data_IF_714604155719
#
_entry.id   IF_714604155719
#
_cell.length_a   1.000
_cell.length_b   1.000
_cell.length_c   1.000
_cell.angle_alpha   90.00
_cell.angle_beta   90.00
_cell.angle_gamma   90.00
#
_symmetry.space_group_name_H-M   'P 1'
#
loop_
_entity.id
_entity.type
_entity.pdbx_description
1 polymer ?
#
# COMPACT_ATOMS: atom_id res chain seq x y z
N UNK A 1 -11.63 -15.79 -18.84
CA UNK A 1 -11.93 -15.84 -18.05
C UNK A 1 -11.99 -14.44 -17.61
N UNK A 2 -12.67 -13.27 -18.41
CA UNK A 2 -13.12 -12.22 -17.72
C UNK A 2 -14.15 -12.31 -16.69
N UNK A 3 -13.93 -11.96 -15.64
CA UNK A 3 -14.88 -12.18 -14.38
C UNK A 3 -16.20 -11.94 -14.84
N UNK A 4 -17.13 -13.00 -15.08
CA UNK A 4 -18.14 -13.03 -16.04
C UNK A 4 -19.34 -12.70 -15.11
N UNK A 5 -19.35 -12.27 -13.78
CA UNK A 5 -20.24 -11.83 -12.48
C UNK A 5 -19.51 -10.11 -12.21
N UNK A 6 -19.08 -9.50 -12.80
CA UNK A 6 -18.22 -8.34 -12.87
C UNK A 6 -20.40 -7.11 -12.76
N UNK A 7 -20.96 -7.61 -11.14
CA UNK A 7 -22.00 -6.60 -11.21
C UNK A 7 -21.73 -5.02 -12.26
N UNK A 8 -23.30 -4.82 -12.67
CA UNK A 8 -23.22 -3.84 -13.38
C UNK A 8 -23.21 -2.49 -12.65
N UNK A 9 -21.86 -2.04 -11.43
CA UNK A 9 -22.18 -1.12 -10.46
C UNK A 9 -21.66 0.60 -11.79
N UNK A 10 -21.82 1.52 -11.32
CA UNK A 10 -21.35 2.78 -12.03
C UNK A 10 -19.84 2.95 -11.63
N UNK A 11 -19.20 2.97 -12.69
CA UNK A 11 -17.59 2.95 -12.82
C UNK A 11 -17.65 3.72 -11.53
N UNK A 12 -16.27 3.80 -10.59
CA UNK A 12 -15.92 4.76 -9.49
C UNK A 12 -14.95 6.20 -10.17
N UNK A 13 -14.21 5.41 -11.48
CA UNK A 13 -13.76 6.52 -12.18
C UNK A 13 -13.74 5.93 -13.66
N UNK A 14 -14.27 6.80 -15.05
CA UNK A 14 -14.29 6.32 -16.02
C UNK A 14 -13.34 7.54 -17.06
N UNK A 15 -13.99 7.26 -18.27
CA UNK A 15 -13.28 8.45 -19.21
C UNK A 15 -13.80 9.45 -19.59
N UNK A 16 -15.16 10.36 -18.41
CA UNK A 16 -15.38 11.79 -18.35
C UNK A 16 -15.16 12.19 -17.20
N UNK A 17 -14.42 11.47 -16.21
CA UNK A 17 -13.37 12.29 -15.13
C UNK A 17 -12.32 12.78 -15.43
N UNK A 18 -11.88 11.72 -16.40
CA UNK A 18 -10.12 12.72 -17.15
C UNK A 18 -10.08 14.19 -17.22
N UNK A 19 -11.03 14.96 -17.96
CA UNK A 19 -10.93 16.63 -17.69
C UNK A 19 -10.60 17.27 -16.74
N UNK A 20 -10.99 16.99 -15.60
CA UNK A 20 -10.78 17.22 -13.95
C UNK A 20 -9.28 17.10 -13.46
N UNK A 21 -8.66 16.12 -14.03
CA UNK A 21 -7.38 15.29 -13.64
C UNK A 21 -6.32 16.92 -13.54
N UNK A 22 -5.30 16.80 -12.94
CA UNK A 22 -4.59 17.88 -12.48
C UNK A 22 -3.32 17.60 -13.10
N UNK A 23 -3.05 18.30 -14.67
CA UNK A 23 -1.51 17.71 -15.64
C UNK A 23 -0.81 18.58 -14.87
N UNK A 24 -0.67 19.22 -14.10
CA UNK A 24 0.58 19.76 -13.53
C UNK A 24 1.86 18.72 -13.26
N UNK A 25 1.22 17.65 -12.45
CA UNK A 25 1.91 16.21 -11.55
C UNK A 25 1.20 14.99 -12.40
N UNK A 26 1.52 14.66 -13.77
CA UNK A 26 1.10 13.91 -14.37
C UNK A 26 2.18 12.14 -13.86
N UNK A 27 0.68 11.57 -14.03
CA UNK A 27 1.46 9.92 -13.25
C UNK A 27 1.73 9.48 -14.23
N UNK A 28 2.50 8.24 -13.88
CA UNK A 28 2.31 7.05 -14.38
C UNK A 28 1.65 6.15 -14.17
N UNK A 29 0.87 5.45 -15.08
CA UNK A 29 -0.21 4.71 -14.97
C UNK A 29 -0.27 3.08 -14.99
N UNK A 30 -0.38 2.71 -14.26
CA UNK A 30 -0.32 0.81 -14.68
C UNK A 30 -1.98 0.24 -14.17
N UNK A 31 -2.60 0.14 -15.04
CA UNK A 31 -4.26 -0.38 -15.02
C UNK A 31 -3.86 -2.03 -15.47
N UNK A 32 -3.91 -2.45 -14.46
CA UNK A 32 -4.47 -4.14 -14.02
C UNK A 32 -6.15 -4.44 -14.34
N UNK A 33 -6.70 -4.27 -15.62
CA UNK A 33 -7.70 -4.24 -15.69
C UNK A 33 -7.68 -4.56 -17.41
N UNK A 34 -9.43 -5.20 -17.83
CA UNK A 34 -9.05 -6.02 -19.01
C UNK A 34 -9.73 -4.13 -20.18
N UNK A 35 -8.88 -4.68 -21.28
CA UNK A 35 -9.24 -3.53 -22.45
C UNK A 35 -8.92 -1.79 -22.70
N UNK A 36 -8.58 -1.54 -21.45
CA UNK A 36 -7.88 -0.23 -20.95
C UNK A 36 -7.14 0.52 -21.85
N UNK A 37 -6.31 -0.43 -22.97
CA UNK A 37 -5.56 0.17 -24.05
C UNK A 37 -6.21 -0.69 -25.04
N UNK A 38 -7.50 -0.48 -25.45
CA UNK A 38 -8.28 -1.69 -26.70
C UNK A 38 -8.02 -0.89 -27.86
N UNK A 39 -7.01 -1.36 -28.72
CA UNK A 39 -6.55 0.20 -30.03
C UNK A 39 -7.66 0.55 -30.99
N UNK A 40 -8.74 -0.55 -31.14
CA UNK A 40 -9.74 -0.22 -32.02
C UNK A 40 -10.77 1.43 -31.69
N UNK A 41 -10.41 1.50 -30.46
CA UNK A 41 -11.42 2.57 -29.86
C UNK A 41 -10.87 3.81 -29.12
N UNK A 42 -11.68 4.87 -28.97
CA UNK A 42 -10.85 5.77 -27.75
C UNK A 42 -10.85 4.92 -26.25
N UNK A 43 -9.45 4.51 -26.15
CA UNK A 43 -9.36 3.69 -24.67
C UNK A 43 -9.17 4.78 -23.50
N UNK A 44 -8.87 4.12 -22.60
CA UNK A 44 -9.11 4.57 -20.85
C UNK A 44 -7.78 5.20 -21.08
N UNK A 45 -6.73 4.62 -21.30
CA UNK A 45 -5.13 4.96 -21.91
C UNK A 45 -4.92 5.84 -22.49
N UNK A 46 -5.75 5.66 -23.59
CA UNK A 46 -5.38 6.88 -25.15
C UNK A 46 -5.73 8.06 -24.42
N UNK A 47 -7.23 8.59 -23.28
CA UNK A 47 -7.09 9.94 -22.91
C UNK A 47 -6.93 10.16 -21.72
N UNK A 48 -5.93 9.23 -20.54
CA UNK A 48 -5.50 9.64 -20.05
C UNK A 48 -3.67 10.14 -20.03
N UNK A 49 -3.71 9.53 -21.51
CA UNK A 49 -2.19 10.39 -22.03
C UNK A 49 -2.68 11.60 -22.67
N UNK A 50 -4.00 12.37 -23.24
CA UNK A 50 -3.84 13.20 -23.46
C UNK A 50 -4.26 14.25 -22.04
N UNK A 51 -4.78 13.83 -20.86
CA UNK A 51 -4.95 14.45 -19.66
C UNK A 51 -4.08 13.43 -18.36
N UNK A 52 -3.04 13.67 -17.51
CA UNK A 52 -3.59 12.96 -16.10
C UNK A 52 -2.25 12.47 -16.41
N UNK A 53 -1.62 11.49 -17.30
CA UNK A 53 -0.51 10.60 -17.68
C UNK A 53 0.21 10.90 -18.25
N UNK A 54 1.70 10.63 -17.69
CA UNK A 54 3.42 10.71 -18.80
C UNK A 54 3.13 9.31 -19.53
N UNK A 55 2.43 8.45 -18.85
CA UNK A 55 2.97 6.70 -19.44
C UNK A 55 2.13 6.41 -18.70
N UNK A 56 1.28 5.14 -19.61
CA UNK A 56 0.51 4.14 -19.32
C UNK A 56 0.83 3.26 -19.61
N UNK A 57 0.69 2.05 -18.88
CA UNK A 57 0.45 0.30 -18.92
C UNK A 57 -0.75 -0.09 -18.42
N UNK A 58 -1.25 -0.76 -20.06
CA UNK A 58 -2.64 -1.42 -19.92
C UNK A 58 -2.61 -2.46 -21.09
N UNK A 59 -4.06 -3.03 -20.93
CA UNK A 59 -3.89 -4.10 -21.91
C UNK A 59 -5.07 -3.97 -22.91
N UNK A 60 -4.47 -4.61 -24.31
CA UNK A 60 -5.05 -4.56 -25.43
C UNK A 60 -6.09 -5.38 -25.83
N UNK A 61 -6.18 -6.46 -24.79
CA UNK A 61 -7.40 -7.05 -25.03
C UNK A 61 -7.73 -7.86 -23.44
N UNK A 62 -8.67 -9.09 -23.39
CA UNK A 62 -9.07 -9.44 -21.70
C UNK A 62 -7.71 -9.62 -20.87
N UNK A 63 -7.54 -9.06 -20.25
CA UNK A 63 -6.32 -8.94 -18.59
C UNK A 63 -6.67 -10.47 -18.02
N UNK A 64 -5.96 -11.09 -18.08
CA UNK A 64 -6.28 -12.76 -17.09
C UNK A 64 -5.59 -12.48 -15.77
N UNK A 65 -6.74 -12.73 -14.74
CA UNK A 65 -6.25 -13.17 -13.00
C UNK A 65 -5.89 -14.19 -12.68
N UNK A 66 -5.14 -14.03 -11.67
CA UNK A 66 -5.07 -15.85 -11.18
C UNK A 66 -5.95 -16.45 -11.26
N UNK A 67 -5.93 -18.33 -11.96
CA UNK A 67 -7.31 -18.80 -12.21
C UNK A 67 -7.36 -19.83 -10.88
N UNK A 68 -6.25 -19.41 -9.89
CA UNK A 68 -5.56 -20.53 -8.19
C UNK A 68 -5.57 -19.60 -7.56
N UNK A 69 -5.83 -20.00 -6.44
CA UNK A 69 -5.77 -19.30 -5.02
C UNK A 69 -4.89 -17.84 -4.69
N UNK A 70 -6.05 -17.11 -4.22
CA UNK A 70 -5.95 -15.60 -4.65
C UNK A 70 -5.05 -15.43 -3.30
N UNK A 71 -4.64 -16.38 -2.79
CA UNK A 71 -3.48 -16.21 -1.58
C UNK A 71 -1.71 -16.82 -1.71
N UNK A 72 -2.10 -17.12 -2.89
CA UNK A 72 -0.67 -18.14 -3.32
C UNK A 72 0.41 -16.88 -4.22
N UNK A 73 1.49 -16.98 -3.53
CA UNK A 73 2.21 -16.27 -4.23
C UNK A 73 2.68 -16.22 -6.00
N UNK A 74 2.80 -17.67 -6.18
CA UNK A 74 2.85 -18.84 -7.16
C UNK A 74 1.81 -18.29 -8.26
N UNK A 75 0.61 -17.98 -7.68
CA UNK A 75 -0.57 -17.62 -8.75
C UNK A 75 -0.25 -16.21 -9.20
N UNK A 76 0.36 -16.66 -10.44
CA UNK A 76 0.20 -15.08 -11.42
C UNK A 76 -1.01 -14.61 -12.16
N UNK A 77 -0.72 -13.81 -12.26
CA UNK A 77 -1.86 -13.16 -13.56
C UNK A 77 -1.98 -11.52 -13.57
N UNK A 78 -2.68 -10.18 -14.13
CA UNK A 78 -2.07 -9.06 -14.38
C UNK A 78 -2.11 -8.46 -13.09
N UNK A 79 -2.13 -8.54 -11.96
CA UNK A 79 -1.80 -8.00 -10.59
C UNK A 79 -0.41 -8.26 -10.48
N UNK A 80 0.01 -9.52 -10.60
CA UNK A 80 1.37 -9.89 -10.43
C UNK A 80 2.33 -9.39 -11.37
N UNK A 81 2.18 -9.07 -12.68
CA UNK A 81 2.98 -8.57 -13.43
C UNK A 81 3.05 -6.83 -13.22
N UNK A 82 1.64 -6.43 -12.63
CA UNK A 82 2.00 -4.73 -12.10
C UNK A 82 2.84 -4.98 -10.74
N UNK A 83 2.64 -5.73 -9.72
CA UNK A 83 3.83 -6.15 -8.87
C UNK A 83 5.13 -6.02 -9.21
N UNK A 84 5.69 -6.79 -10.19
CA UNK A 84 7.24 -6.61 -10.48
C UNK A 84 7.26 -5.71 -11.41
N UNK A 85 6.32 -4.99 -12.22
CA UNK A 85 6.42 -3.22 -12.34
C UNK A 85 7.01 -2.16 -11.52
N UNK A 86 5.72 -2.74 -10.37
CA UNK A 86 6.15 -1.50 -9.29
C UNK A 86 7.86 -1.80 -8.39
N UNK A 87 8.01 -3.70 -8.25
CA UNK A 87 9.21 -3.68 -7.68
C UNK A 87 10.19 -2.59 -8.71
N UNK A 88 10.73 -3.24 -9.87
CA UNK A 88 11.39 -2.31 -10.96
C UNK A 88 11.23 -1.01 -10.47
N UNK A 89 10.63 -0.43 -11.33
CA UNK A 89 10.15 1.58 -11.15
C UNK A 89 10.63 1.63 -10.07
N UNK A 90 9.91 1.67 -8.85
CA UNK A 90 10.27 2.01 -7.23
C UNK A 90 11.33 1.46 -6.63
N UNK A 91 11.28 0.13 -6.51
CA UNK A 91 12.84 -0.28 -5.65
C UNK A 91 13.86 -0.09 -6.30
N UNK A 92 13.77 -0.85 -7.63
CA UNK A 92 15.35 -0.80 -8.28
C UNK A 92 15.09 0.68 -8.98
N UNK A 93 14.46 1.84 -8.90
CA UNK A 93 14.37 3.07 -9.51
C UNK A 93 14.65 2.84 -11.17
N UNK A 94 14.64 1.81 -11.65
CA UNK A 94 14.52 1.69 -12.75
C UNK A 94 14.06 2.72 -14.08
N UNK A 95 14.26 3.09 -15.05
CA UNK A 95 13.30 3.60 -16.03
C UNK A 95 11.83 2.54 -16.51
N UNK A 96 11.03 3.14 -16.85
CA UNK A 96 9.30 2.42 -16.83
C UNK A 96 9.66 1.22 -17.92
N UNK A 97 10.46 1.76 -19.15
CA UNK A 97 10.79 0.38 -20.05
C UNK A 97 11.53 -0.34 -19.66
N UNK A 98 12.43 0.12 -18.85
CA UNK A 98 13.51 -0.97 -18.14
C UNK A 98 12.60 -1.93 -17.02
N UNK A 99 11.57 -1.21 -16.03
CA UNK A 99 10.84 -1.71 -15.17
C UNK A 99 9.91 -2.61 -15.93
N UNK A 100 9.41 -2.39 -16.99
CA UNK A 100 8.17 -3.56 -17.81
C UNK A 100 9.00 -4.46 -18.32
N UNK A 101 10.11 -4.51 -18.68
CA UNK A 101 11.03 -5.23 -19.38
C UNK A 101 11.26 -5.98 -18.40
N UNK A 102 11.94 -6.34 -17.27
CA UNK A 102 12.85 -6.78 -16.37
C UNK A 102 11.23 -7.62 -15.84
N UNK A 103 10.14 -6.54 -15.63
CA UNK A 103 9.00 -7.49 -14.82
C UNK A 103 8.49 -8.14 -15.38
N UNK A 104 8.06 -7.88 -17.04
CA UNK A 104 7.88 -9.28 -17.63
C UNK A 104 8.82 -10.44 -18.03
N UNK A 105 9.79 -10.60 -17.83
CA UNK A 105 11.12 -11.35 -17.80
C UNK A 105 10.95 -12.15 -16.58
N UNK A 106 10.73 -11.61 -15.70
CA UNK A 106 10.53 -12.05 -14.04
C UNK A 106 9.10 -12.98 -14.19
N UNK A 107 8.26 -12.48 -14.71
CA UNK A 107 6.37 -12.72 -14.83
C UNK A 107 6.89 -14.45 -15.66
N UNK A 108 7.23 -14.36 -17.00
CA UNK A 108 7.55 -15.29 -17.37
C UNK A 108 8.57 -16.15 -16.73
N UNK A 109 9.02 -16.14 -16.23
CA UNK A 109 9.89 -17.02 -15.21
C UNK A 109 9.51 -17.89 -13.71
N UNK A 110 8.17 -17.23 -13.27
CA UNK A 110 7.78 -17.51 -12.41
C UNK A 110 6.43 -18.47 -12.32
N UNK A 111 5.93 -17.90 -13.84
CA UNK A 111 4.31 -18.22 -14.15
C UNK A 111 4.36 -18.96 -15.23
N UNK A 112 5.47 -19.41 -15.60
CA UNK A 112 5.26 -20.08 -17.04
C UNK A 112 4.98 -21.80 -17.18
N UNK A 113 5.07 -22.23 -16.25
CA UNK A 113 4.71 -23.62 -15.81
C UNK A 113 3.62 -24.36 -15.67
N UNK A 114 2.49 -23.78 -15.03
CA UNK A 114 1.51 -24.31 -15.41
C UNK A 114 0.11 -23.05 -15.58
N UNK A 115 0.69 -21.76 -15.99
CA UNK A 115 -0.24 -20.65 -16.45
C UNK A 115 0.09 -20.27 -17.70
N UNK A 116 0.93 -21.04 -18.93
CA UNK A 116 1.12 -20.56 -20.07
C UNK A 116 0.41 -19.93 -20.93
N UNK A 117 -0.67 -19.97 -20.84
CA UNK A 117 -2.10 -19.06 -21.86
C UNK A 117 -1.89 -18.21 -21.40
N UNK A 118 -2.26 -18.00 -19.97
CA UNK A 118 -2.58 -16.85 -19.48
C UNK A 118 -1.34 -16.21 -19.32
N UNK A 119 0.10 -16.48 -18.94
CA UNK A 119 1.04 -15.65 -18.12
C UNK A 119 1.66 -15.06 -20.08
N UNK A 120 1.12 -15.65 -20.60
CA UNK A 120 1.50 -15.39 -22.41
C UNK A 120 0.60 -14.57 -23.11
N UNK A 121 -0.78 -14.78 -22.26
CA UNK A 121 -1.69 -13.39 -22.95
C UNK A 121 -1.38 -11.65 -22.17
N UNK A 122 -0.88 -11.88 -21.10
CA UNK A 122 -0.71 -10.65 -20.22
C UNK A 122 0.60 -10.38 -20.70
N UNK A 123 1.38 -10.95 -21.09
CA UNK A 123 3.20 -10.71 -21.47
C UNK A 123 2.61 -10.10 -22.95
N UNK A 124 1.74 -10.31 -23.92
CA UNK A 124 1.99 -9.52 -25.68
C UNK A 124 0.84 -8.58 -25.07
N UNK A 125 -0.28 -8.57 -24.24
CA UNK A 125 -1.95 -7.71 -24.13
C UNK A 125 -1.45 -6.46 -23.63
N UNK A 126 -0.32 -6.21 -22.07
CA UNK A 126 0.21 -4.98 -21.38
C UNK A 126 1.18 -4.44 -22.05
N UNK A 127 1.17 -3.53 -22.69
CA UNK A 127 1.60 -2.31 -23.65
C UNK A 127 2.17 -1.04 -23.06
N UNK A 128 3.15 -0.79 -23.14
CA UNK A 128 3.32 0.49 -22.44
C UNK A 128 3.28 1.74 -23.88
N UNK A 129 2.47 2.81 -22.94
CA UNK A 129 2.59 3.63 -23.96
C UNK A 129 3.03 5.06 -23.67
N UNK A 130 3.72 5.92 -23.89
CA UNK A 130 4.57 7.00 -23.30
C UNK A 130 6.15 6.73 -23.63
N UNK A 131 6.80 7.35 -22.86
CA UNK A 131 8.68 7.62 -23.58
C UNK A 131 8.94 6.45 -22.66
N UNK A 132 9.80 5.51 -22.65
CA UNK A 132 10.09 4.64 -22.00
C UNK A 132 11.53 4.63 -21.43
N UNK A 133 12.20 6.08 -22.02
CA UNK A 133 13.04 6.65 -21.08
C UNK A 133 12.60 7.26 -19.73
N UNK A 134 11.21 7.68 -19.33
CA UNK A 134 10.68 8.21 -18.22
C UNK A 134 11.23 7.33 -16.78
N UNK A 135 11.79 8.30 -15.88
CA UNK A 135 12.46 8.12 -14.57
C UNK A 135 10.93 8.49 -13.63
N UNK A 136 10.68 7.71 -12.73
CA UNK A 136 9.71 8.15 -11.10
C UNK A 136 10.71 9.02 -11.10
N UNK A 137 10.86 10.30 -10.52
CA UNK A 137 11.38 11.16 -9.99
C UNK A 137 9.82 11.38 -9.01
N UNK A 138 9.94 10.37 -8.40
CA UNK A 138 8.93 11.05 -6.96
C UNK A 138 9.08 11.64 -6.12
N UNK A 139 8.32 12.70 -6.37
CA UNK A 139 8.12 13.89 -5.07
C UNK A 139 7.42 12.78 -4.20
N UNK A 140 8.43 13.42 -3.05
CA UNK A 140 7.92 12.91 -1.71
C UNK A 140 6.63 13.67 -1.60
N UNK A 141 5.10 13.53 -2.04
CA UNK A 141 4.27 13.97 -1.26
C UNK A 141 4.89 14.22 0.52
N UNK A 142 4.14 15.10 0.63
CA UNK A 142 4.80 16.37 1.84
C UNK A 142 5.17 15.20 3.47
N UNK A 143 4.75 14.05 3.45
CA UNK A 143 5.34 13.03 3.98
C UNK A 143 6.84 12.95 3.55
N UNK A 144 7.82 13.42 4.39
CA UNK A 144 9.41 13.56 3.44
C UNK A 144 9.50 11.93 4.71
N UNK A 145 10.26 11.57 4.00
CA UNK A 145 11.16 10.26 4.41
C UNK A 145 11.71 10.76 5.67
N UNK A 146 11.10 11.09 6.87
CA UNK A 146 11.96 12.38 7.99
C UNK A 146 13.28 11.24 8.03
N UNK A 147 13.99 11.40 7.71
CA UNK A 147 15.89 11.38 8.47
C UNK A 147 15.73 12.06 9.74
N UNK A 148 14.80 12.35 10.02
CA UNK A 148 14.34 13.06 11.87
C UNK A 148 13.50 12.23 12.40
N UNK A 149 12.73 11.33 12.53
CA UNK A 149 11.77 10.91 13.00
C UNK A 149 12.40 10.08 13.82
N UNK A 150 12.57 10.32 15.03
CA UNK A 150 12.98 9.34 16.33
C UNK A 150 11.95 8.26 16.26
N UNK A 151 10.48 8.19 16.59
CA UNK A 151 9.85 7.19 16.40
C UNK A 151 9.24 6.49 15.10
N UNK A 152 9.79 5.34 14.76
CA UNK A 152 9.87 4.61 13.59
C UNK A 152 8.18 3.98 13.08
N UNK A 153 7.79 3.70 14.04
CA UNK A 153 6.60 2.83 13.92
C UNK A 153 5.87 2.28 15.57
N UNK A 154 4.87 2.08 15.91
CA UNK A 154 3.99 1.86 16.79
C UNK A 154 2.95 0.97 16.34
N UNK A 155 3.25 -0.55 17.02
CA UNK A 155 2.12 -1.44 16.71
C UNK A 155 2.12 -2.21 17.96
N UNK A 156 0.45 -3.06 17.95
CA UNK A 156 -0.30 -3.59 18.80
C UNK A 156 -0.36 -5.15 18.31
N UNK A 157 -0.06 -6.10 19.02
CA UNK A 157 -0.24 -7.62 18.93
C UNK A 157 -0.71 -8.57 20.19
N UNK A 158 -1.96 -8.56 20.27
CA UNK A 158 -3.09 -8.46 19.41
C UNK A 158 -3.68 -7.33 19.75
N UNK A 159 -4.28 -6.84 18.65
CA UNK A 159 -4.71 -5.12 18.77
C UNK A 159 -6.45 -5.99 19.13
N UNK A 160 -6.85 -6.66 19.27
CA UNK A 160 -8.32 -6.89 19.74
C UNK A 160 -7.97 -8.22 20.83
N UNK A 161 -7.93 -7.48 22.01
CA UNK A 161 -7.90 -8.29 22.76
C UNK A 161 -8.88 -8.18 24.61
N UNK A 162 -8.52 -9.57 25.47
CA UNK A 162 -9.38 -9.69 26.24
C UNK A 162 -9.09 -9.31 27.36
N UNK A 163 -7.24 -10.13 27.64
CA UNK A 163 -6.47 -10.27 28.80
C UNK A 163 -5.57 -8.64 29.06
N UNK A 164 -4.96 -8.94 27.90
CA UNK A 164 -3.79 -8.12 27.57
C UNK A 164 -3.11 -7.44 25.94
N UNK A 165 -2.98 -6.61 25.69
CA UNK A 165 -2.04 -6.27 24.58
C UNK A 165 -0.69 -5.92 24.83
N UNK A 166 0.51 -6.16 23.60
CA UNK A 166 1.73 -5.95 23.76
C UNK A 166 1.67 -4.68 22.74
N UNK A 167 2.18 -3.52 22.93
CA UNK A 167 2.51 -2.68 22.22
C UNK A 167 4.39 -2.63 21.84
N UNK A 168 4.49 -2.56 20.71
CA UNK A 168 5.87 -2.71 20.06
C UNK A 168 6.14 -1.24 19.06
N UNK A 169 7.41 -0.41 19.78
CA UNK A 169 7.78 0.50 18.87
C UNK A 169 9.11 1.01 19.14
N UNK A 170 9.89 1.37 18.14
CA UNK A 170 11.25 1.26 18.05
C UNK A 170 11.66 2.65 17.42
N UNK A 171 12.73 3.60 18.33
CA UNK A 171 13.55 4.48 18.15
C UNK A 171 14.61 4.36 17.51
N UNK A 172 15.02 5.56 16.88
CA UNK A 172 16.23 5.86 15.81
C UNK A 172 16.88 6.45 16.40
N UNK A 173 17.18 7.09 17.71
CA UNK A 173 18.14 8.02 18.44
C UNK A 173 17.82 7.94 19.84
N UNK A 174 18.50 8.38 21.03
CA UNK A 174 18.05 8.52 22.17
C UNK A 174 17.21 9.65 22.45
N UNK A 175 15.93 9.67 22.89
CA UNK A 175 14.88 10.51 23.07
C UNK A 175 14.06 10.41 24.47
N UNK A 176 13.56 11.67 25.18
CA UNK A 176 12.35 11.27 25.83
C UNK A 176 10.88 10.80 25.11
N UNK A 177 10.42 9.77 25.48
CA UNK A 177 9.36 8.99 25.04
C UNK A 177 8.06 9.08 26.12
N UNK A 178 7.04 9.07 25.49
CA UNK A 178 5.32 8.87 26.32
C UNK A 178 5.31 8.04 25.85
N UNK A 179 4.43 6.73 26.42
CA UNK A 179 3.95 5.91 25.84
C UNK A 179 2.57 5.56 26.59
N UNK A 180 1.46 5.92 26.33
CA UNK A 180 0.23 5.97 26.98
C UNK A 180 -1.34 5.40 26.10
N UNK A 181 -1.94 5.07 26.96
CA UNK A 181 -3.08 4.82 26.25
C UNK A 181 -4.71 5.74 26.78
N UNK A 182 -5.22 6.32 25.96
CA UNK A 182 -6.36 6.91 25.43
C UNK A 182 -7.72 6.38 25.47
N UNK A 183 -8.59 6.70 26.11
CA UNK A 183 -9.88 6.33 25.33
C UNK A 183 -10.61 7.23 24.37
N UNK A 184 -11.85 6.65 23.30
CA UNK A 184 -12.35 7.30 22.24
C UNK A 184 -12.52 9.11 22.62
N UNK A 185 -12.70 9.56 23.74
CA UNK A 185 -12.93 11.38 23.72
C UNK A 185 -11.45 12.09 24.20
N UNK A 186 -10.26 10.78 23.87
CA UNK A 186 -8.67 11.61 23.80
C UNK A 186 -8.38 11.49 25.50
N UNK A 187 -9.27 11.25 26.66
CA UNK A 187 -8.58 11.38 27.86
C UNK A 187 -7.81 10.39 28.19
N UNK A 188 -6.61 10.63 29.11
CA UNK A 188 -5.30 9.90 29.23
C UNK A 188 -5.88 8.81 30.21
N UNK A 189 -5.91 7.19 30.21
CA UNK A 189 -6.37 6.06 30.91
C UNK A 189 -5.70 5.95 31.42
N UNK A 190 -4.35 5.72 30.53
CA UNK A 190 -3.28 4.93 31.75
C UNK A 190 -1.38 5.43 30.73
N UNK A 191 -0.84 5.70 31.56
CA UNK A 191 0.94 5.82 31.21
C UNK A 191 1.62 4.56 31.62
N UNK A 192 1.86 4.19 30.18
CA UNK A 192 3.06 3.29 30.46
C UNK A 192 4.47 2.93 30.42
N UNK A 193 4.69 4.22 29.77
CA UNK A 193 6.52 5.10 29.67
C UNK A 193 6.22 6.20 29.89
N UNK A 194 7.10 6.71 30.77
CA UNK A 194 7.73 8.18 30.45
C UNK A 194 8.89 8.52 30.94
N UNK A 195 9.98 7.88 30.18
CA UNK A 195 11.66 7.93 30.54
C UNK A 195 12.57 8.18 29.22
N UNK A 196 13.66 8.63 29.19
CA UNK A 196 14.33 8.80 28.28
C UNK A 196 14.58 7.35 27.98
N UNK A 197 15.07 7.03 26.71
CA UNK A 197 15.44 6.04 26.22
C UNK A 197 16.14 5.80 25.23
N UNK A 198 17.33 5.04 24.84
CA UNK A 198 18.13 4.86 23.98
C UNK A 198 17.45 4.60 22.34
N UNK A 199 18.53 4.35 21.52
CA UNK A 199 17.97 3.62 20.38
C UNK A 199 17.76 2.40 20.25
N UNK A 200 16.00 1.68 19.81
CA UNK A 200 16.21 0.49 20.21
C UNK A 200 14.84 0.00 19.34
N UNK A 201 14.47 -0.86 20.27
CA UNK A 201 13.28 -1.83 19.96
C UNK A 201 12.68 -2.17 21.33
N UNK A 202 11.49 -1.74 21.61
CA UNK A 202 10.85 -1.70 22.83
C UNK A 202 9.59 -2.19 22.95
N UNK A 203 9.16 -3.14 23.63
CA UNK A 203 7.85 -3.88 23.85
C UNK A 203 7.55 -3.57 25.35
N UNK A 204 6.12 -3.62 25.59
CA UNK A 204 5.29 -2.81 26.59
C UNK A 204 3.94 -3.83 26.80
N UNK A 205 3.25 -4.15 27.68
CA UNK A 205 2.39 -5.09 27.82
C UNK A 205 1.49 -4.58 28.29
N UNK A 206 0.69 -4.49 28.09
CA UNK A 206 -0.73 -3.10 28.59
C UNK A 206 -2.04 -4.25 29.27
N UNK A 207 -2.27 -4.50 30.53
CA UNK A 207 -3.07 -5.34 30.65
C UNK A 207 -4.73 -4.79 30.76
N UNK A 208 -5.60 -3.80 29.96
CA UNK A 208 -6.72 -3.24 29.97
C UNK A 208 -6.73 -2.65 31.36
N UNK A 209 -5.86 -1.95 32.50
CA UNK A 209 -6.08 -0.97 33.67
C UNK A 209 -5.77 0.46 33.32
N UNK A 210 -6.57 1.14 34.06
CA UNK A 210 -6.28 2.28 33.98
C UNK A 210 -5.14 2.57 35.05
N UNK A 211 -4.88 3.65 35.37
CA UNK A 211 -3.53 4.49 36.22
C UNK A 211 -4.07 4.25 37.57
N UNK A 212 -5.39 3.62 38.22
CA UNK A 212 -5.51 3.24 39.37
C UNK A 212 -5.62 1.95 39.71
N UNK A 213 -5.20 1.51 38.59
CA UNK A 213 -5.09 -0.24 38.39
C UNK A 213 -6.40 -0.75 38.68
N UNK A 214 -7.66 -0.23 37.76
CA UNK A 214 -8.99 -0.15 37.79
C UNK A 214 -9.12 -0.98 36.12
N UNK A 215 -9.90 -2.07 36.37
CA UNK A 215 -9.89 -2.65 34.94
C UNK A 215 -11.05 -1.54 34.22
N UNK A 216 -10.73 -1.39 32.78
CA UNK A 216 -11.41 -0.60 31.90
C UNK A 216 -12.72 -1.37 31.27
N UNK A 217 -13.95 -1.09 30.48
CA UNK A 217 -14.87 -1.45 30.36
C UNK A 217 -14.48 -1.96 28.76
N UNK A 218 -14.76 -3.32 28.41
CA UNK A 218 -15.04 -3.23 26.91
C UNK A 218 -14.93 -2.15 25.79
N UNK A 219 -14.39 -1.93 24.99
CA UNK A 219 -14.51 -0.61 23.94
C UNK A 219 -13.47 -0.48 23.09
N UNK A 220 -13.26 0.47 22.69
CA UNK A 220 -12.28 1.20 21.89
C UNK A 220 -11.01 2.28 22.38
N UNK A 221 -9.99 2.41 22.39
CA UNK A 221 -9.00 2.63 22.85
C UNK A 221 -7.89 2.93 21.70
N UNK A 222 -6.86 3.86 22.24
CA UNK A 222 -5.91 4.30 21.33
C UNK A 222 -4.70 4.31 22.43
N UNK A 223 -3.81 3.58 21.61
CA UNK A 223 -2.36 3.18 22.32
C UNK A 223 -1.30 4.34 21.39
N UNK A 224 -0.84 5.20 22.31
CA UNK A 224 -0.15 6.65 21.52
C UNK A 224 1.48 6.54 22.12
N UNK A 225 1.94 6.62 21.04
CA UNK A 225 3.81 6.83 21.50
C UNK A 225 4.24 8.46 20.64
N UNK A 226 4.49 8.52 22.14
CA UNK A 226 5.04 10.24 21.56
C UNK A 226 6.27 10.39 22.10
N UNK A 227 7.38 11.31 21.29
CA UNK A 227 8.46 11.61 21.39
C UNK A 227 9.16 13.09 20.80
N UNK A 228 9.79 14.11 21.37
CA UNK A 228 9.80 14.93 20.31
C UNK A 228 8.53 16.06 19.67
N UNK A 229 8.65 16.00 18.52
CA UNK A 229 7.99 16.39 17.23
C UNK A 229 7.13 14.90 16.46
N UNK A 230 7.15 14.05 17.24
CA UNK A 230 6.75 12.35 16.66
C UNK A 230 5.70 12.09 17.15
N UNK A 231 4.62 12.11 16.74
CA UNK A 231 3.03 11.04 17.68
C UNK A 231 2.76 9.41 16.78
N UNK A 232 2.89 8.49 17.03
CA UNK A 232 2.43 7.21 16.41
C UNK A 232 1.04 6.52 17.51
N UNK A 233 -0.15 6.66 16.87
CA UNK A 233 -1.09 5.99 17.15
C UNK A 233 -1.69 4.79 16.42
N UNK A 234 -1.87 4.06 17.95
CA UNK A 234 -2.70 2.38 17.08
C UNK A 234 -3.68 2.02 17.54
N UNK A 235 -4.91 1.49 16.80
CA UNK A 235 -6.22 1.48 17.40
C UNK A 235 -6.32 0.27 18.37
N UNK A 236 -6.86 0.05 19.64
CA UNK A 236 -7.12 -0.95 20.54
C UNK A 236 -8.64 -1.59 20.49
N UNK A 237 -9.00 -2.45 20.36
CA UNK A 237 -10.21 -3.29 20.88
C UNK A 237 -10.45 -3.84 21.95
N UNK A 238 -10.76 -3.47 22.84
CA UNK A 238 -10.61 -4.51 23.96
C UNK A 238 -12.33 -5.40 24.23
N UNK A 239 -12.23 -6.65 24.36
CA UNK A 239 -13.47 -7.15 24.60
C UNK A 239 -13.83 -7.77 25.51
N UNK A 240 -15.08 -8.82 26.01
CA UNK A 240 -15.35 -9.65 27.32
C UNK A 240 -14.33 -10.90 27.06
#
# INVERSE_FOLDING_TARGET
TCETEEQVQPPFFDTTDIPFLNDSLPSIVYASACLTSYPEVPSLGRKLLLHGAVAYIGATRPALGPVADPLSWQNGGNTGLNYLFAKYMIGEKMKVGEALYYAKNEYTHYFSSESASETGTNLYDFNLYGDPGLRWRGFSTGIRRAENYVLLRLFATPYIFINSTTLVYSLKREADVDVFICDVCGRKVATLVHERKEPGMYIIEWNGRDAAGKNLPPGIYFGVAACENTTCTVKLIRIK
#
